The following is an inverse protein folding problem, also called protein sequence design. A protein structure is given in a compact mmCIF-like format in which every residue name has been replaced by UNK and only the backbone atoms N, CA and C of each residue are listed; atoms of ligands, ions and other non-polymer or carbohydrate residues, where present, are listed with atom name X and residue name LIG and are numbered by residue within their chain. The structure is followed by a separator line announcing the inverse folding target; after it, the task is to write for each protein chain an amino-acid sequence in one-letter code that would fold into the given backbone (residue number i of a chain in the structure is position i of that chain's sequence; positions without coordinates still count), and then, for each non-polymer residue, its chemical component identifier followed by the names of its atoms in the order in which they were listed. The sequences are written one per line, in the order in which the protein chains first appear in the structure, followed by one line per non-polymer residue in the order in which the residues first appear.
data_IF_663678790928
#
_entry.id   IF_663678790928
#
_cell.length_a   1.000
_cell.length_b   1.000
_cell.length_c   1.000
_cell.angle_alpha   90.00
_cell.angle_beta   90.00
_cell.angle_gamma   90.00
#
_symmetry.space_group_name_H-M   'P 1'
#
loop_
_entity.id
_entity.type
_entity.pdbx_description
1 polymer ?
#
# COMPACT_ATOMS: atom_id res chain seq x y z
N UNK A 1 16.61 -26.32 -0.31
CA UNK A 1 15.03 -26.23 0.21
C UNK A 1 14.01 -26.10 -0.48
N UNK A 2 12.33 -27.41 -0.84
CA UNK A 2 11.69 -26.84 -1.99
C UNK A 2 10.54 -25.85 -1.66
N UNK A 3 10.89 -24.94 -2.74
CA UNK A 3 9.83 -23.99 -2.81
C UNK A 3 8.27 -24.42 -2.99
N UNK A 4 8.22 -24.62 -1.64
CA UNK A 4 6.12 -24.73 -1.46
C UNK A 4 5.64 -23.54 -2.61
N UNK A 5 5.07 -23.76 -3.82
CA UNK A 5 4.36 -22.93 -4.46
C UNK A 5 2.68 -22.86 -3.40
N UNK A 6 2.80 -21.76 -3.14
CA UNK A 6 1.32 -20.99 -2.15
C UNK A 6 0.45 -20.60 -3.79
N UNK A 7 -1.14 -21.19 -3.14
CA UNK A 7 -1.80 -20.47 -4.06
C UNK A 7 -1.71 -18.87 -3.73
N UNK A 8 -2.34 -18.14 -4.54
CA UNK A 8 -2.83 -16.76 -4.44
C UNK A 8 -3.11 -16.05 -3.07
N UNK A 9 -4.10 -17.17 -3.14
CA UNK A 9 -5.04 -17.01 -2.06
C UNK A 9 -4.59 -17.54 -0.37
N UNK A 10 -3.85 -18.66 -0.91
CA UNK A 10 -3.39 -19.07 1.00
C UNK A 10 -1.60 -17.28 1.02
N UNK A 11 -1.37 -17.10 -0.25
CA UNK A 11 -0.66 -15.58 0.20
C UNK A 11 -1.31 -14.75 0.77
N UNK A 12 -2.11 -14.79 0.06
CA UNK A 12 -3.68 -13.33 0.73
C UNK A 12 -3.76 -13.82 2.78
N UNK A 13 -4.48 -15.20 2.49
CA UNK A 13 -4.75 -15.44 3.75
C UNK A 13 -3.26 -15.00 4.65
N UNK A 14 -2.36 -15.77 4.42
CA UNK A 14 -0.85 -15.34 5.17
C UNK A 14 -0.63 -14.16 5.79
N UNK A 15 -0.59 -13.32 4.76
CA UNK A 15 -0.02 -11.94 4.73
C UNK A 15 -1.06 -11.20 5.88
N UNK A 16 -2.46 -11.71 5.94
CA UNK A 16 -3.66 -11.01 6.70
C UNK A 16 -3.41 -11.46 7.79
N UNK A 17 -2.97 -12.81 8.45
CA UNK A 17 -3.09 -13.75 9.21
C UNK A 17 -1.42 -13.32 10.47
N UNK A 18 -0.68 -12.18 9.50
CA UNK A 18 0.38 -12.01 10.49
C UNK A 18 0.08 -10.21 10.26
N UNK A 19 -0.75 -9.46 9.32
CA UNK A 19 -0.41 -8.54 9.55
C UNK A 19 -1.68 -7.79 10.45
N UNK A 20 -3.20 -8.51 10.53
CA UNK A 20 -4.09 -8.64 11.31
C UNK A 20 -3.27 -8.27 13.15
N UNK A 21 -2.45 -9.07 13.99
CA UNK A 21 -2.04 -9.41 14.55
C UNK A 21 -1.14 -8.19 15.12
N UNK A 22 -0.22 -8.01 13.87
CA UNK A 22 0.87 -6.51 14.12
C UNK A 22 0.20 -5.75 14.17
N UNK A 23 -0.72 -5.03 12.91
CA UNK A 23 -1.49 -4.28 13.34
C UNK A 23 -1.68 -3.72 14.90
N UNK A 24 -2.87 -5.23 15.46
CA UNK A 24 -2.93 -4.75 16.84
C UNK A 24 -2.46 -4.15 18.27
N UNK A 25 -1.07 -4.99 18.00
CA UNK A 25 0.42 -4.81 18.70
C UNK A 25 0.50 -3.21 18.47
N UNK A 26 0.63 -2.77 17.43
CA UNK A 26 1.12 -1.33 16.79
C UNK A 26 0.35 -0.37 17.87
N UNK A 27 -1.48 -0.55 17.58
CA UNK A 27 -2.28 -0.40 17.73
C UNK A 27 -2.08 0.23 19.43
N UNK A 28 -1.90 -1.19 19.98
CA UNK A 28 -1.81 -1.12 21.04
C UNK A 28 -0.46 0.05 22.06
N UNK A 29 0.44 -0.34 21.51
CA UNK A 29 1.87 0.47 21.66
C UNK A 29 1.48 1.85 21.51
N UNK A 30 0.79 2.31 20.05
CA UNK A 30 0.96 3.63 20.29
C UNK A 30 -0.54 4.16 21.11
N UNK A 31 -1.52 3.31 21.56
CA UNK A 31 -2.53 4.02 22.63
C UNK A 31 -1.94 3.97 23.67
N UNK A 32 -1.04 3.16 24.74
CA UNK A 32 -0.26 3.19 26.00
C UNK A 32 0.58 4.22 25.77
N UNK A 33 1.07 4.89 24.63
CA UNK A 33 1.46 6.26 25.02
C UNK A 33 1.36 7.21 25.11
N UNK A 34 -0.34 7.64 24.87
CA UNK A 34 -1.13 8.58 25.32
C UNK A 34 -0.29 9.80 24.88
N UNK A 35 0.28 10.06 23.72
CA UNK A 35 0.77 10.89 23.44
C UNK A 35 -0.37 12.37 23.02
N UNK A 36 -0.20 13.27 22.97
CA UNK A 36 -1.37 14.18 22.99
C UNK A 36 -1.56 14.57 21.83
N UNK A 37 -0.57 14.34 20.91
CA UNK A 37 0.06 14.82 19.54
C UNK A 37 -1.00 13.48 18.65
N UNK A 38 -1.82 12.66 18.91
CA UNK A 38 -2.23 11.35 19.02
C UNK A 38 -4.08 11.47 18.77
N UNK A 39 -4.26 12.76 18.68
CA UNK A 39 -6.05 13.29 18.51
C UNK A 39 -6.64 12.60 17.72
N UNK A 40 -6.40 11.69 16.56
CA UNK A 40 -7.29 10.57 15.56
C UNK A 40 -7.47 9.31 16.10
N UNK A 41 -6.64 9.03 17.07
CA UNK A 41 -6.94 7.23 17.54
C UNK A 41 -8.03 7.43 18.47
N UNK A 42 -9.45 7.54 17.94
CA UNK A 42 -10.76 7.67 18.42
C UNK A 42 -11.34 5.93 18.03
N UNK A 43 -11.35 5.09 19.02
CA UNK A 43 -12.27 4.27 18.87
C UNK A 43 -13.56 4.31 18.12
N UNK A 44 -13.72 3.50 16.66
CA UNK A 44 -14.68 3.81 16.04
C UNK A 44 -15.95 2.97 16.65
N UNK A 45 -17.10 3.76 16.19
CA UNK A 45 -18.14 2.64 16.72
C UNK A 45 -18.98 1.76 15.58
N UNK A 46 -19.67 1.11 15.87
CA UNK A 46 -20.05 0.10 14.90
C UNK A 46 -20.29 0.87 13.40
N UNK A 47 -20.99 1.62 13.32
CA UNK A 47 -21.24 2.50 11.56
C UNK A 47 -19.35 2.43 11.07
N UNK A 48 -18.49 3.26 11.90
CA UNK A 48 -17.36 3.61 11.49
C UNK A 48 -16.96 2.67 11.22
N UNK A 49 -16.82 1.33 12.14
CA UNK A 49 -15.72 0.48 11.71
C UNK A 49 -16.43 -0.37 10.90
N UNK A 50 -17.75 -0.71 10.35
CA UNK A 50 -18.03 -1.21 9.23
C UNK A 50 -17.79 -0.22 7.76
N UNK A 51 -17.69 1.02 7.71
CA UNK A 51 -17.36 1.75 6.83
C UNK A 51 -15.66 1.03 6.21
N UNK A 52 -14.91 1.51 7.61
CA UNK A 52 -13.28 0.89 7.59
C UNK A 52 -13.30 -0.26 6.78
N UNK A 53 -13.99 -1.73 7.34
CA UNK A 53 -13.75 -2.67 6.41
C UNK A 53 -14.27 -2.93 5.39
N UNK A 54 -15.62 -2.08 4.93
CA UNK A 54 -15.94 -2.02 3.86
C UNK A 54 -14.42 -0.94 2.45
N UNK A 55 -14.19 -0.01 3.30
CA UNK A 55 -12.78 0.74 2.68
C UNK A 55 -11.76 -0.27 2.51
N UNK A 56 -11.49 -0.79 3.63
CA UNK A 56 -10.37 -1.93 4.03
C UNK A 56 -10.36 -2.58 2.87
N UNK A 57 -11.48 -3.58 2.59
CA UNK A 57 -11.40 -4.31 1.70
C UNK A 57 -11.01 -3.93 0.59
N UNK A 58 -11.69 -2.87 -0.02
CA UNK A 58 -11.64 -2.29 -1.42
C UNK A 58 -10.45 -1.53 -1.81
N UNK A 59 -10.02 -1.27 -0.55
CA UNK A 59 -8.39 -0.35 -1.59
C UNK A 59 -7.45 -1.11 -0.67
N UNK A 60 -7.58 -2.30 0.08
CA UNK A 60 -5.98 -3.15 0.46
C UNK A 60 -6.51 -4.41 -0.03
N UNK A 61 -7.42 -5.29 0.37
CA UNK A 61 -7.58 -6.97 -0.08
C UNK A 61 -7.93 -7.22 -1.62
N UNK A 62 -8.75 -6.16 -2.49
CA UNK A 62 -8.60 -6.61 -3.60
C UNK A 62 -7.43 -6.17 -4.45
N UNK A 63 -6.95 -4.96 -4.13
CA UNK A 63 -5.55 -4.84 -4.58
C UNK A 63 -4.15 -5.65 -4.72
N UNK A 64 -4.16 -5.98 -3.36
CA UNK A 64 -3.10 -7.33 -2.52
C UNK A 64 -3.73 -8.50 -2.95
N UNK A 65 -4.74 -9.12 -3.63
CA UNK A 65 -5.60 -9.94 -3.64
C UNK A 65 -5.42 -10.25 -5.43
N UNK A 66 -5.30 -9.01 -6.18
CA UNK A 66 -4.85 -9.05 -7.30
C UNK A 66 -3.53 -9.49 -7.52
N UNK A 67 -2.62 -8.68 -7.10
CA UNK A 67 -1.65 -8.47 -7.27
C UNK A 67 -1.35 -10.20 -6.94
N UNK A 68 -1.22 -11.03 -6.19
CA UNK A 68 -0.56 -12.09 -5.75
C UNK A 68 -1.03 -13.17 -6.43
N UNK A 69 -1.61 -12.54 -7.87
CA UNK A 69 -2.20 -13.34 -8.68
C UNK A 69 -1.12 -13.37 -10.05
N UNK A 70 -0.47 -12.38 -9.82
CA UNK A 70 0.82 -12.15 -10.48
C UNK A 70 2.07 -13.36 -9.63
N UNK A 71 2.28 -14.20 -11.30
CA UNK A 71 3.62 -15.16 -10.16
C UNK A 71 4.90 -14.48 -10.43
N UNK A 72 5.76 -14.72 -9.78
CA UNK A 72 7.29 -14.05 -9.63
C UNK A 72 7.94 -14.79 -10.94
N UNK A 73 7.90 -15.32 -11.46
CA UNK A 73 7.89 -16.42 -12.72
C UNK A 73 7.79 -15.36 -13.62
N UNK A 74 6.62 -14.69 -14.04
CA UNK A 74 5.72 -13.86 -14.61
C UNK A 74 6.24 -12.36 -14.78
N UNK A 75 6.31 -11.70 -13.92
CA UNK A 75 7.19 -10.57 -13.29
C UNK A 75 8.12 -10.61 -12.16
N UNK A 76 9.27 -10.24 -12.60
CA UNK A 76 10.24 -10.03 -11.66
C UNK A 76 10.15 -9.27 -10.43
N UNK A 77 10.28 -9.17 -9.39
CA UNK A 77 9.87 -8.64 -8.15
C UNK A 77 10.25 -7.11 -8.08
N UNK A 78 11.46 -7.11 -8.88
CA UNK A 78 12.08 -6.03 -9.28
C UNK A 78 11.17 -4.98 -10.03
N UNK A 79 10.61 -5.31 -11.19
CA UNK A 79 10.08 -4.83 -12.22
C UNK A 79 8.64 -4.65 -11.46
N UNK A 80 7.86 -5.21 -10.26
CA UNK A 80 6.86 -4.67 -9.48
C UNK A 80 6.94 -3.85 -8.77
N UNK A 81 8.31 -3.91 -8.34
CA UNK A 81 8.25 -2.59 -7.09
C UNK A 81 8.39 -1.54 -8.17
N UNK A 82 9.01 -1.63 -8.95
CA UNK A 82 9.40 -0.29 -9.88
C UNK A 82 7.73 -0.07 -10.50
N UNK A 83 7.05 -0.41 -10.79
CA UNK A 83 5.62 -0.33 -11.59
C UNK A 83 5.20 0.46 -10.24
N UNK A 84 5.18 -0.40 -8.78
CA UNK A 84 4.51 0.40 -7.60
C UNK A 84 4.73 1.90 -7.03
N UNK A 85 6.14 2.40 -8.25
CA UNK A 85 6.54 3.67 -7.73
C UNK A 85 5.81 4.92 -9.03
N UNK A 86 4.87 4.08 -9.13
CA UNK A 86 3.87 4.97 -9.94
C UNK A 86 2.65 5.44 -8.77
N UNK A 87 2.19 4.75 -7.42
CA UNK A 87 1.40 4.62 -6.45
C UNK A 87 1.68 6.26 -5.95
N UNK A 88 2.69 6.96 -5.76
CA UNK A 88 2.70 8.48 -5.47
C UNK A 88 2.63 9.52 -6.97
N UNK A 89 2.21 9.03 -7.31
CA UNK A 89 1.72 10.05 -8.80
C UNK A 89 0.24 9.73 -8.90
N UNK A 90 -0.05 8.56 -8.81
CA UNK A 90 -1.76 7.95 -8.29
C UNK A 90 -2.38 8.63 -7.61
N UNK A 91 -1.43 8.87 -6.17
CA UNK A 91 -2.04 9.12 -4.97
C UNK A 91 -2.47 11.20 -5.25
N UNK A 92 -0.96 11.59 -5.70
CA UNK A 92 -1.22 13.21 -5.94
C UNK A 92 -2.94 13.39 -7.40
N UNK A 93 -2.71 12.47 -7.66
CA UNK A 93 -3.53 12.50 -9.19
C UNK A 93 -5.42 13.06 -8.38
N UNK A 94 -5.45 11.75 -7.59
CA UNK A 94 -6.54 11.31 -6.87
C UNK A 94 -6.79 12.32 -6.21
N UNK A 95 -5.67 13.01 -5.08
CA UNK A 95 -5.91 14.54 -4.19
C UNK A 95 -6.38 15.42 -4.36
N UNK A 96 -5.70 15.63 -5.91
CA UNK A 96 -6.49 16.58 -6.86
C UNK A 96 -7.85 16.56 -7.09
N UNK A 97 -7.95 15.75 -7.81
CA UNK A 97 -8.96 15.39 -8.95
C UNK A 97 -10.25 15.34 -8.05
N UNK A 98 -9.82 14.20 -6.93
CA UNK A 98 -11.31 13.44 -6.41
C UNK A 98 -11.23 14.67 -4.62
N UNK A 99 -10.38 15.07 -4.14
CA UNK A 99 -9.90 15.59 -2.58
C UNK A 99 -9.96 16.90 -3.27
N UNK A 100 -9.92 17.57 -4.15
CA UNK A 100 -9.42 19.00 -4.30
C UNK A 100 -8.71 19.77 -3.77
N UNK A 101 -7.87 18.98 -3.32
CA UNK A 101 -6.38 19.41 -2.27
C UNK A 101 -5.43 20.03 -2.90
N UNK A 102 -4.83 20.93 -2.66
CA UNK A 102 -4.16 21.42 -2.91
C UNK A 102 -2.64 20.91 -2.52
N UNK A 103 -1.84 20.89 -4.12
CA UNK A 103 -0.78 20.18 -3.75
C UNK A 103 0.47 21.42 -4.23
N UNK A 104 1.55 21.14 -3.42
CA UNK A 104 2.97 22.50 -3.87
C UNK A 104 3.76 21.84 -4.61
N UNK A 105 3.90 23.32 -5.62
CA UNK A 105 4.82 22.65 -6.80
C UNK A 105 6.10 21.73 -6.59
N UNK A 106 6.53 21.79 -5.52
CA UNK A 106 7.72 21.27 -5.29
C UNK A 106 7.61 19.52 -5.10
N UNK A 107 6.32 19.32 -4.42
CA UNK A 107 5.84 18.02 -4.28
C UNK A 107 5.99 17.10 -6.32
N UNK A 108 5.01 17.68 -7.28
CA UNK A 108 5.18 17.81 -8.31
C UNK A 108 6.93 17.30 -8.48
N UNK A 109 7.68 18.18 -8.60
CA UNK A 109 8.94 17.86 -8.31
C UNK A 109 9.16 16.90 -8.29
N UNK A 110 9.08 16.35 -6.84
CA UNK A 110 9.12 15.15 -6.31
C UNK A 110 8.94 13.75 -6.91
N UNK A 111 7.90 13.71 -7.26
CA UNK A 111 7.08 12.80 -8.39
C UNK A 111 7.96 12.31 -9.59
N UNK A 112 8.00 13.73 -10.47
CA UNK A 112 8.49 13.58 -11.52
C UNK A 112 10.25 13.19 -11.20
N UNK A 113 10.98 13.15 -10.34
CA UNK A 113 11.90 12.66 -9.97
C UNK A 113 12.16 11.29 -9.68
N UNK A 114 11.17 10.81 -8.70
CA UNK A 114 11.23 9.34 -9.07
C UNK A 114 10.90 8.67 -9.76
N UNK A 115 9.86 8.69 -10.79
CA UNK A 115 9.55 8.52 -12.67
C UNK A 115 10.79 8.18 -12.96
N UNK A 116 11.18 9.42 -13.05
CA UNK A 116 12.47 9.15 -13.96
C UNK A 116 13.37 8.90 -13.67
N UNK A 117 13.65 7.79 -12.32
CA UNK A 117 14.53 7.11 -11.34
C UNK A 117 13.95 5.50 -12.22
N UNK A 118 12.59 5.26 -11.62
CA UNK A 118 12.50 4.15 -12.01
C UNK A 118 12.58 3.53 -13.49
N UNK A 119 12.40 4.54 -14.30
CA UNK A 119 12.62 4.61 -16.30
C UNK A 119 13.29 4.53 -16.61
N UNK A 120 14.68 5.00 -15.80
CA UNK A 120 16.04 4.57 -15.99
C UNK A 120 16.44 2.98 -15.22
N UNK A 121 15.79 2.56 -14.54
CA UNK A 121 16.22 1.42 -13.72
C UNK A 121 15.50 0.68 -14.90
N UNK A 122 14.45 1.07 -15.41
CA UNK A 122 13.36 -0.34 -16.63
C UNK A 122 14.53 0.32 -17.50
N UNK A 123 14.88 1.06 -18.44
CA UNK A 123 15.51 1.24 -19.35
C UNK A 123 16.82 0.39 -19.36
N UNK A 124 17.64 0.39 -18.20
CA UNK A 124 18.70 -0.49 -18.23
C UNK A 124 18.28 -1.99 -18.08
N UNK A 125 17.68 -2.26 -17.63
CA UNK A 125 17.12 -3.65 -17.21
C UNK A 125 16.81 -4.69 -18.81
N UNK A 126 16.07 -3.63 -19.77
CA UNK A 126 16.02 -3.88 -21.21
C UNK A 126 17.18 -3.75 -21.70
N UNK A 127 18.24 -3.40 -22.05
CA UNK A 127 19.22 -3.16 -22.75
C UNK A 127 20.40 -4.49 -21.98
#
# INVERSE_FOLDING_TARGET
MRKVDYTPLQSLFNTFLFAAPSALLLGMILGFTRNTGLIGFIMPDSYQLTLLVLFASFSTALPYGLLNYVKPSEVPPTTEGTILLLDPLLHNLWAVLILQQYISPIRYLGVALILLSAAIILKTKNN
#
